data_IF_391028548189
#
_entry.id   IF_391028548189
#
_cell.length_a   1.000
_cell.length_b   1.000
_cell.length_c   1.000
_cell.angle_alpha   90.00
_cell.angle_beta   90.00
_cell.angle_gamma   90.00
#
_symmetry.space_group_name_H-M   'P 1'
#
loop_
_entity.id
_entity.type
_entity.pdbx_description
1 polymer ?
#
# COMPACT_ATOMS: atom_id res chain seq x y z
N UNK A 1 -6.56 -12.85 -16.74
CA UNK A 1 -6.89 -12.86 -16.48
C UNK A 1 -6.20 -11.96 -15.73
N UNK A 2 -6.33 -10.81 -15.67
CA UNK A 2 -6.12 -10.31 -15.01
C UNK A 2 -6.34 -10.29 -14.34
N UNK A 3 -5.87 -10.14 -13.73
CA UNK A 3 -6.56 -9.46 -13.01
C UNK A 3 -6.14 -8.64 -12.11
N UNK A 4 -6.56 -7.44 -12.73
CA UNK A 4 -6.04 -6.56 -11.79
C UNK A 4 -7.08 -6.53 -10.52
N UNK A 5 -5.73 -6.76 -9.67
CA UNK A 5 -6.44 -7.05 -8.08
C UNK A 5 -6.75 -5.77 -7.69
N UNK A 6 -8.06 -5.64 -7.15
CA UNK A 6 -8.02 -4.30 -6.80
C UNK A 6 -8.06 -4.39 -5.20
N UNK A 7 -6.94 -4.33 -4.36
CA UNK A 7 -7.19 -4.33 -2.53
C UNK A 7 -8.15 -3.05 -2.36
N UNK A 8 -9.11 -3.90 -1.45
CA UNK A 8 -10.40 -2.77 -1.21
C UNK A 8 -10.45 -2.86 0.38
N UNK A 9 -10.77 -2.00 1.16
CA UNK A 9 -10.88 -2.09 2.73
C UNK A 9 -10.99 -2.94 3.42
N UNK A 10 -12.03 -4.13 2.63
CA UNK A 10 -12.70 -5.02 3.57
C UNK A 10 -11.39 -6.26 3.40
N UNK A 11 -10.34 -5.91 2.57
CA UNK A 11 -9.79 -6.62 2.42
C UNK A 11 -8.28 -7.19 3.60
N UNK A 12 -7.58 -8.15 4.28
CA UNK A 12 -7.05 -8.15 4.37
C UNK A 12 -5.40 -8.88 3.78
N UNK A 13 -4.59 -8.24 4.27
CA UNK A 13 -3.16 -8.78 3.40
C UNK A 13 -1.95 -7.78 4.31
N UNK A 14 -0.98 -8.75 4.13
CA UNK A 14 0.68 -8.64 4.35
C UNK A 14 1.68 -8.46 3.42
N UNK A 15 2.59 -7.73 3.71
CA UNK A 15 3.60 -7.93 2.76
C UNK A 15 4.79 -7.10 3.29
N UNK A 16 5.50 -6.95 1.64
CA UNK A 16 6.71 -6.06 2.44
C UNK A 16 6.84 -4.86 1.16
N UNK A 17 7.35 -3.44 2.07
CA UNK A 17 7.38 -2.50 0.70
C UNK A 17 8.13 -2.63 -0.03
N UNK A 18 8.10 -2.59 -1.31
CA UNK A 18 9.21 -2.33 -2.49
C UNK A 18 9.39 -1.23 -2.89
N UNK A 19 8.70 -0.34 -2.90
CA UNK A 19 9.04 1.15 -3.28
C UNK A 19 8.00 1.70 -2.62
N UNK A 20 7.91 2.80 -2.60
CA UNK A 20 7.14 4.35 -2.16
C UNK A 20 7.32 5.49 -3.12
N UNK A 21 6.33 5.80 -3.75
CA UNK A 21 6.26 6.96 -4.54
C UNK A 21 5.05 7.97 -4.30
N UNK A 22 4.85 8.72 -4.19
CA UNK A 22 3.67 10.12 -4.49
C UNK A 22 3.54 10.82 -5.95
N UNK A 23 2.68 11.12 -5.89
CA UNK A 23 2.12 12.11 -6.96
C UNK A 23 0.63 13.20 -6.98
N UNK A 24 0.62 13.82 -7.78
CA UNK A 24 -0.47 14.68 -8.19
C UNK A 24 -1.36 14.25 -8.91
N UNK A 25 -2.57 13.60 -8.66
CA UNK A 25 -3.56 13.43 -9.37
C UNK A 25 -4.51 14.35 -10.10
N UNK A 26 -4.61 15.45 -9.22
CA UNK A 26 -6.04 16.58 -9.92
C UNK A 26 -5.17 17.68 -9.51
N UNK A 27 -3.77 17.95 -9.35
CA UNK A 27 -3.43 19.24 -9.54
C UNK A 27 -2.87 19.64 -8.04
N UNK A 28 -3.85 19.33 -6.61
CA UNK A 28 -4.06 20.41 -6.02
C UNK A 28 -3.67 18.80 -4.38
N UNK A 29 -4.04 18.20 -5.09
CA UNK A 29 -4.11 17.04 -3.67
C UNK A 29 -2.35 15.94 -4.17
N UNK A 30 -1.70 16.11 -3.14
CA UNK A 30 -0.68 14.58 -3.39
C UNK A 30 -0.92 13.90 -3.04
N UNK A 31 -1.44 12.20 -3.50
CA UNK A 31 -1.25 11.43 -2.99
C UNK A 31 -0.23 10.37 -2.28
N UNK A 32 0.06 9.35 -1.92
CA UNK A 32 0.89 8.73 -1.12
C UNK A 32 0.86 7.33 -1.75
N UNK A 33 1.31 6.77 -1.89
CA UNK A 33 1.68 5.22 -2.81
C UNK A 33 2.47 4.43 -1.93
N UNK A 34 2.29 3.10 -1.76
CA UNK A 34 3.62 1.98 -1.48
C UNK A 34 3.52 0.69 -2.38
N UNK A 35 3.69 0.41 -3.17
CA UNK A 35 4.31 -0.90 -3.60
C UNK A 35 4.76 -1.87 -3.02
N UNK A 36 3.65 -2.97 -2.46
CA UNK A 36 3.92 -4.19 -1.75
C UNK A 36 3.56 -5.40 -2.21
N UNK A 37 5.01 -5.95 -1.81
CA UNK A 37 5.14 -7.49 -2.34
C UNK A 37 4.26 -8.53 -1.28
N UNK A 38 3.26 -8.93 -1.82
CA UNK A 38 2.55 -10.02 -0.81
C UNK A 38 3.39 -11.16 -0.87
N UNK A 39 2.89 -12.33 -0.15
CA UNK A 39 3.65 -13.31 0.33
C UNK A 39 3.39 -14.59 -1.20
N UNK A 40 2.48 -14.23 -1.38
CA UNK A 40 2.60 -15.53 -2.54
C UNK A 40 3.43 -14.33 -3.99
N UNK A 41 4.03 -13.66 -4.02
CA UNK A 41 4.94 -12.72 -4.46
C UNK A 41 4.30 -12.03 -5.56
N UNK A 42 2.95 -11.43 -5.49
CA UNK A 42 2.70 -10.40 -6.43
C UNK A 42 3.11 -8.91 -6.13
N UNK A 43 3.21 -8.02 -6.84
CA UNK A 43 3.07 -6.49 -6.09
C UNK A 43 1.81 -6.30 -6.25
N UNK A 44 1.44 -5.16 -5.55
CA UNK A 44 0.50 -4.93 -5.48
C UNK A 44 0.76 -3.26 -5.21
N UNK A 45 0.03 -2.40 -5.86
CA UNK A 45 -0.04 -0.55 -5.56
C UNK A 45 -1.04 -0.21 -4.73
N UNK A 46 -0.60 0.41 -3.86
CA UNK A 46 -1.49 1.06 -2.81
C UNK A 46 -1.58 1.96 -2.11
N UNK A 47 -2.55 3.03 -2.04
CA UNK A 47 -2.90 4.21 -1.83
C UNK A 47 -2.91 4.15 -0.21
N UNK A 48 -2.06 4.92 0.73
CA UNK A 48 -1.66 5.26 1.79
C UNK A 48 -1.98 6.55 2.42
N UNK A 49 -1.78 6.66 3.78
CA UNK A 49 -2.02 8.09 4.65
C UNK A 49 -0.62 8.60 4.55
N UNK A 50 -0.57 10.15 4.42
CA UNK A 50 0.79 10.87 4.63
C UNK A 50 1.38 10.23 5.43
N UNK A 51 0.75 10.27 6.98
CA UNK A 51 1.30 9.87 8.29
C UNK A 51 2.29 8.47 8.07
N UNK A 52 1.51 6.98 7.63
CA UNK A 52 2.38 5.98 7.47
C UNK A 52 3.12 6.27 6.32
N UNK A 53 3.05 6.75 5.37
CA UNK A 53 3.79 6.62 4.48
C UNK A 53 5.66 6.92 5.04
N UNK A 54 5.24 8.29 5.63
CA UNK A 54 6.26 9.16 6.42
C UNK A 54 6.81 7.96 7.19
N UNK A 55 5.79 6.73 7.44
CA UNK A 55 6.48 6.28 9.29
C UNK A 55 7.47 4.65 8.42
N UNK A 56 7.17 4.29 7.09
CA UNK A 56 7.41 3.36 6.42
C UNK A 56 8.93 3.72 5.58
N UNK A 57 9.31 2.22 5.55
CA UNK A 57 10.74 2.23 4.09
C UNK A 57 10.50 0.98 3.42
N UNK A 58 11.21 1.38 2.46
CA UNK A 58 11.37 -0.06 1.53
C UNK A 58 11.99 -0.85 2.42
N UNK A 59 11.10 -2.23 2.34
CA UNK A 59 11.63 -2.87 3.04
C UNK A 59 10.96 -3.47 4.33
N UNK A 60 10.11 -2.54 5.03
CA UNK A 60 9.72 -2.80 5.74
C UNK A 60 8.26 -3.50 5.76
N UNK A 61 7.51 -4.35 6.70
CA UNK A 61 6.77 -4.93 6.77
C UNK A 61 5.31 -4.41 7.01
N UNK A 62 4.33 -4.62 6.43
CA UNK A 62 2.91 -4.08 6.21
C UNK A 62 1.62 -4.81 6.62
N UNK A 63 0.91 -4.49 7.41
CA UNK A 63 0.09 -5.23 7.70
C UNK A 63 -1.25 -4.35 7.83
N UNK A 64 -2.75 -5.25 6.99
CA UNK A 64 -3.69 -4.29 6.83
C UNK A 64 -5.14 -5.37 7.23
N UNK A 65 -5.67 -5.20 7.86
CA UNK A 65 -6.98 -5.87 8.20
C UNK A 65 -8.03 -5.70 7.85
N UNK A 66 -8.96 -6.20 7.54
CA UNK A 66 -10.80 -6.06 7.23
C UNK A 66 -10.92 -4.38 7.94
N UNK A 67 -11.38 -3.73 7.44
CA UNK A 67 -12.05 -2.67 8.23
C UNK A 67 -10.98 -1.82 8.65
N UNK A 68 -10.05 -1.77 8.12
CA UNK A 68 -8.70 -0.64 9.08
C UNK A 68 -7.79 -0.37 8.19
N UNK A 69 -7.27 0.81 8.71
CA UNK A 69 -5.94 1.16 7.77
C UNK A 69 -4.76 0.50 7.99
N UNK A 70 -3.82 0.17 6.72
CA UNK A 70 -2.65 -0.38 6.81
C UNK A 70 -1.92 -0.01 7.82
N UNK A 71 -1.08 -0.68 8.66
CA UNK A 71 0.09 -0.04 9.78
C UNK A 71 1.43 -1.05 9.17
N UNK A 72 2.23 -0.73 10.19
CA UNK A 72 3.35 -1.47 9.98
C UNK A 72 2.95 -2.26 10.90
N UNK A 73 3.34 -3.68 10.51
CA UNK A 73 3.83 -4.73 11.39
C UNK A 73 5.06 -5.16 11.94
#
# INVERSE_FOLDING_TARGET
MSNSHKIGRDDSWEGVVVDLSRGMLDGANMYHFAEIRLAHGETVKVRIGRGLWKSIAVGDRIVKRPGVDPVKG
#
